data_IF_953231076921
#
_entry.id   IF_953231076921
#
_cell.length_a   1.000
_cell.length_b   1.000
_cell.length_c   1.000
_cell.angle_alpha   90.00
_cell.angle_beta   90.00
_cell.angle_gamma   90.00
#
_symmetry.space_group_name_H-M   'P 1'
#
loop_
_entity.id
_entity.type
_entity.pdbx_description
1 polymer ?
#
# COMPACT_ATOMS: atom_id res chain seq x y z
N UNK A 1 14.19 -11.84 7.23
CA UNK A 1 13.18 -10.93 7.58
C UNK A 1 12.54 -10.38 6.92
N UNK A 2 11.22 -10.76 7.11
CA UNK A 2 10.06 -9.60 6.27
C UNK A 2 9.77 -8.29 7.14
N UNK A 3 10.67 -7.10 6.39
CA UNK A 3 10.76 -6.06 7.05
C UNK A 3 9.04 -5.11 6.97
N UNK A 4 8.51 -5.89 8.01
CA UNK A 4 7.11 -5.33 8.12
C UNK A 4 7.01 -3.92 8.38
N UNK A 5 6.42 -3.08 7.41
CA UNK A 5 6.16 -1.29 8.05
C UNK A 5 5.21 -1.17 8.52
N UNK A 6 6.33 -1.28 10.16
CA UNK A 6 5.17 -0.57 11.27
C UNK A 6 4.40 0.59 11.72
N UNK A 7 2.94 0.64 11.83
CA UNK A 7 2.69 1.79 11.98
C UNK A 7 2.01 1.80 13.54
N UNK A 8 1.95 3.44 13.50
CA UNK A 8 1.39 3.70 15.10
C UNK A 8 -0.34 4.62 15.33
N UNK A 9 -1.20 3.55 16.25
CA UNK A 9 -1.93 4.55 15.89
C UNK A 9 -2.22 5.19 17.76
N UNK A 10 -3.01 6.21 18.11
CA UNK A 10 -2.49 6.74 19.31
C UNK A 10 -4.40 6.66 19.79
N UNK A 11 -4.59 5.94 20.85
CA UNK A 11 -5.75 5.63 21.74
C UNK A 11 -5.73 5.70 23.14
N UNK A 12 -6.34 7.33 23.82
CA UNK A 12 -6.74 7.36 24.82
C UNK A 12 -5.36 7.14 25.58
N UNK A 13 -4.17 8.29 24.83
CA UNK A 13 -2.69 8.50 24.98
C UNK A 13 -1.82 7.46 25.14
N UNK A 14 -2.50 5.77 24.63
CA UNK A 14 -1.71 4.58 24.21
C UNK A 14 -1.07 4.73 22.86
N UNK A 15 -0.06 4.82 22.90
CA UNK A 15 0.56 4.15 21.26
C UNK A 15 0.79 3.13 21.24
N UNK A 16 -0.16 2.41 19.99
CA UNK A 16 -0.24 0.97 19.54
C UNK A 16 0.29 0.88 17.91
N UNK A 17 1.31 -0.10 18.30
CA UNK A 17 1.41 -0.46 17.13
C UNK A 17 0.93 -1.44 16.47
N UNK A 18 0.65 -1.13 14.85
CA UNK A 18 -0.26 -2.07 14.24
C UNK A 18 1.08 -2.58 12.56
N UNK A 19 0.78 -3.37 12.04
CA UNK A 19 1.28 -3.92 11.15
C UNK A 19 0.29 -4.51 9.72
N UNK A 20 0.68 -4.64 8.67
CA UNK A 20 -0.01 -5.47 7.49
C UNK A 20 0.50 -6.27 7.14
N UNK A 21 -0.31 -7.75 7.04
CA UNK A 21 1.20 -8.61 6.27
C UNK A 21 -0.15 -9.35 5.69
N UNK A 22 0.33 -10.07 4.25
CA UNK A 22 -1.08 -10.61 3.72
C UNK A 22 -2.45 -10.08 3.70
N UNK A 23 -2.47 -8.73 3.32
CA UNK A 23 -3.17 -8.30 3.08
C UNK A 23 -4.47 -7.98 4.81
N UNK A 24 -3.80 -8.33 5.54
CA UNK A 24 -4.73 -8.01 7.23
C UNK A 24 -3.64 -8.02 7.96
N UNK A 25 -4.52 -6.91 8.84
CA UNK A 25 -3.52 -5.90 9.95
C UNK A 25 -4.22 -6.92 11.07
N UNK A 26 -2.44 -6.59 11.84
CA UNK A 26 -2.10 -7.06 12.85
C UNK A 26 -2.12 -6.15 13.87
N UNK A 27 -2.56 -6.10 15.50
CA UNK A 27 -2.44 -4.90 15.91
C UNK A 27 -2.17 -5.43 17.63
N UNK A 28 -1.08 -4.97 18.27
CA UNK A 28 -0.32 -5.16 19.33
C UNK A 28 -1.05 -5.28 20.44
N UNK A 29 -1.57 -6.63 20.79
CA UNK A 29 -2.32 -6.68 22.11
C UNK A 29 -1.56 -6.45 23.37
N UNK A 30 0.00 -6.31 22.96
CA UNK A 30 0.74 -5.75 24.44
C UNK A 30 0.64 -4.38 24.41
N UNK A 31 0.33 -3.66 23.32
CA UNK A 31 0.47 -2.24 24.03
C UNK A 31 -0.92 -1.97 24.30
N UNK A 32 -2.00 -2.72 23.24
CA UNK A 32 -3.37 -2.38 23.78
C UNK A 32 -3.47 -2.70 25.54
N UNK A 33 -2.85 -3.74 26.15
CA UNK A 33 -2.74 -4.41 27.79
C UNK A 33 -2.18 -3.28 28.40
N UNK A 34 -1.13 -2.09 27.68
CA UNK A 34 -0.18 -1.08 28.41
C UNK A 34 -1.41 -0.37 28.75
N UNK A 35 -2.51 -0.09 28.35
CA UNK A 35 -3.74 0.78 29.21
C UNK A 35 -4.47 0.43 30.41
N UNK A 36 -4.11 -0.46 30.49
CA UNK A 36 -4.76 -1.52 31.60
C UNK A 36 -3.33 -2.20 32.86
N UNK A 37 -2.42 -1.98 32.47
CA UNK A 37 -1.31 -2.03 33.17
C UNK A 37 -0.09 -2.05 32.59
N UNK A 38 0.63 -1.15 33.07
CA UNK A 38 1.91 -0.37 31.71
C UNK A 38 3.02 -1.54 32.09
N UNK A 39 2.74 -1.98 33.73
CA UNK A 39 4.32 -2.75 33.69
C UNK A 39 4.37 -4.01 33.36
N UNK A 40 2.86 -4.83 33.68
CA UNK A 40 3.00 -6.94 33.39
C UNK A 40 1.89 -6.54 32.00
N UNK A 41 2.17 -6.17 31.06
CA UNK A 41 0.99 -5.76 30.27
C UNK A 41 1.16 -7.28 29.28
N UNK A 42 2.58 -8.59 28.94
CA UNK A 42 2.08 -9.77 28.56
C UNK A 42 1.19 -10.18 29.61
N UNK A 43 1.17 -9.94 31.20
CA UNK A 43 0.66 -10.72 32.07
C UNK A 43 -1.01 -10.58 32.01
N UNK A 44 -1.51 -9.68 31.51
CA UNK A 44 -3.34 -9.03 31.12
C UNK A 44 -2.89 -9.81 30.20
N UNK A 45 -2.27 -10.19 28.63
CA UNK A 45 -2.44 -11.06 27.47
C UNK A 45 -2.59 -12.65 27.78
N UNK A 46 -1.83 -12.91 28.86
CA UNK A 46 -2.28 -14.36 29.33
C UNK A 46 -3.39 -14.38 30.25
N UNK A 47 -3.52 -13.84 30.89
CA UNK A 47 -5.15 -13.63 32.11
C UNK A 47 -6.03 -13.59 30.78
N UNK A 48 -6.23 -13.06 29.68
CA UNK A 48 -7.22 -12.98 28.54
C UNK A 48 -7.33 -14.24 27.87
N UNK A 49 -6.35 -15.17 27.70
CA UNK A 49 -6.24 -16.56 27.04
C UNK A 49 -6.23 -17.33 28.05
N UNK A 50 -6.76 -16.88 29.23
CA UNK A 50 -7.32 -17.97 30.19
C UNK A 50 -8.73 -18.71 29.98
N UNK A 51 -9.49 -17.11 29.69
CA UNK A 51 -11.19 -17.59 29.44
C UNK A 51 -11.29 -18.08 28.39
N UNK A 52 -12.38 -19.23 28.97
CA UNK A 52 -12.81 -19.97 27.83
C UNK A 52 -13.76 -19.42 26.98
N UNK A 53 -14.59 -18.13 27.14
CA UNK A 53 -14.97 -17.83 25.94
C UNK A 53 -13.84 -17.06 25.23
N UNK A 54 -12.80 -16.87 25.41
CA UNK A 54 -11.55 -16.19 24.70
C UNK A 54 -11.09 -18.04 23.73
N UNK A 55 -10.83 -18.91 24.34
CA UNK A 55 -10.35 -20.04 24.02
C UNK A 55 -11.58 -20.33 22.42
N UNK A 56 -12.55 -20.13 22.78
CA UNK A 56 -13.80 -20.53 21.87
C UNK A 56 -13.63 -19.42 20.66
N UNK A 57 -13.77 -18.49 20.99
CA UNK A 57 -13.49 -17.32 19.68
C UNK A 57 -12.49 -17.04 18.96
N UNK A 58 -11.25 -17.18 19.57
CA UNK A 58 -10.04 -17.88 19.08
C UNK A 58 -10.34 -19.20 18.23
N UNK A 59 -10.54 -20.24 18.80
CA UNK A 59 -10.65 -21.53 17.89
C UNK A 59 -11.89 -20.92 16.95
N UNK A 60 -12.64 -20.67 17.21
CA UNK A 60 -13.59 -20.18 15.98
C UNK A 60 -13.14 -19.47 14.67
N UNK A 61 -12.69 -18.40 14.91
CA UNK A 61 -11.52 -17.54 14.35
C UNK A 61 -10.47 -18.23 13.26
N UNK A 62 -9.98 -18.89 13.97
CA UNK A 62 -9.35 -19.71 13.30
C UNK A 62 -9.94 -21.03 12.30
N UNK A 63 -10.79 -21.66 12.90
CA UNK A 63 -11.58 -22.75 11.55
C UNK A 63 -11.90 -21.93 10.73
N UNK A 64 -12.25 -20.50 10.98
CA UNK A 64 -12.78 -19.82 9.79
C UNK A 64 -11.67 -19.25 8.89
N UNK A 65 -10.74 -18.89 9.28
CA UNK A 65 -9.83 -18.48 8.09
C UNK A 65 -8.02 -19.18 8.13
N UNK A 66 -7.91 -20.13 9.11
CA UNK A 66 -7.11 -20.73 9.16
C UNK A 66 -7.05 -22.65 8.70
N UNK A 67 -6.66 -22.80 7.37
CA UNK A 67 -6.85 -24.14 6.67
C UNK A 67 -5.75 -24.99 7.49
N UNK A 68 -4.80 -24.39 8.22
CA UNK A 68 -4.09 -25.52 8.86
C UNK A 68 -3.88 -25.69 10.30
N UNK A 69 -5.01 -25.33 10.73
CA UNK A 69 -5.01 -25.11 12.31
C UNK A 69 -5.39 -26.62 12.74
N UNK A 70 -5.12 -27.07 14.11
CA UNK A 70 -5.29 -27.87 14.80
C UNK A 70 -6.30 -28.09 15.55
N UNK A 71 -7.23 -29.23 15.12
CA UNK A 71 -8.79 -28.92 16.00
C UNK A 71 -8.69 -30.02 16.69
N UNK A 72 -7.61 -30.73 16.86
CA UNK A 72 -7.59 -31.59 18.06
C UNK A 72 -6.57 -31.68 19.39
N UNK A 73 -5.39 -30.47 18.89
CA UNK A 73 -4.93 -30.06 19.97
C UNK A 73 -5.81 -28.73 20.83
N UNK A 74 -6.63 -28.15 19.41
CA UNK A 74 -7.77 -26.87 20.33
C UNK A 74 -8.54 -27.23 21.17
N UNK A 75 -9.13 -28.68 21.29
CA UNK A 75 -10.38 -29.42 21.66
C UNK A 75 -9.39 -29.80 23.06
N UNK A 76 -8.50 -30.10 23.55
CA UNK A 76 -7.94 -30.00 24.85
C UNK A 76 -7.59 -28.69 25.25
N UNK A 77 -7.15 -27.74 24.46
CA UNK A 77 -7.78 -26.08 25.31
C UNK A 77 -8.66 -25.75 25.36
N UNK A 78 -9.03 -25.98 24.82
CA UNK A 78 -11.05 -25.95 24.98
C UNK A 78 -11.82 -26.30 26.23
N UNK A 79 -11.40 -27.73 25.99
CA UNK A 79 -11.71 -28.69 27.31
C UNK A 79 -11.12 -27.72 28.55
N UNK A 80 -9.88 -28.01 29.09
CA UNK A 80 -9.39 -27.06 29.60
C UNK A 80 -9.42 -25.74 30.53
N UNK A 81 -9.54 -24.92 29.44
CA UNK A 81 -10.11 -23.57 29.33
C UNK A 81 -11.18 -23.43 30.84
N UNK A 82 -10.94 -22.27 31.66
CA UNK A 82 -12.05 -21.75 32.76
C UNK A 82 -11.52 -22.74 33.95
N UNK A 83 -10.60 -24.23 34.01
CA UNK A 83 -10.19 -24.41 35.42
C UNK A 83 -8.69 -23.29 35.60
N UNK A 84 -9.19 -23.22 37.38
CA UNK A 84 -8.22 -22.35 38.30
C UNK A 84 -6.77 -22.90 37.54
N UNK A 85 -6.18 -24.22 37.13
CA UNK A 85 -4.83 -24.19 37.40
C UNK A 85 -4.49 -23.73 35.46
N UNK A 86 -5.74 -23.82 35.11
CA UNK A 86 -5.36 -23.35 33.29
C UNK A 86 -4.08 -21.80 32.99
N UNK A 87 -3.30 -22.25 32.44
CA UNK A 87 -2.40 -21.47 31.72
C UNK A 87 -2.12 -21.96 30.02
N UNK A 88 -2.16 -20.15 30.06
CA UNK A 88 -1.83 -20.47 28.65
C UNK A 88 -1.38 -19.40 27.86
N UNK A 89 0.15 -19.49 27.12
CA UNK A 89 0.93 -18.26 26.47
C UNK A 89 0.32 -18.58 24.96
N UNK A 90 0.72 -17.08 24.47
CA UNK A 90 0.27 -17.38 23.14
C UNK A 90 1.06 -17.94 22.12
N UNK A 91 2.26 -18.25 22.72
CA UNK A 91 3.51 -18.89 22.10
C UNK A 91 3.15 -20.37 22.28
N UNK A 92 2.39 -20.73 23.36
CA UNK A 92 2.14 -22.27 23.53
C UNK A 92 0.61 -22.19 22.48
N UNK A 93 -0.22 -21.51 22.22
CA UNK A 93 -1.50 -21.40 21.50
C UNK A 93 -1.04 -21.76 20.40
N UNK A 94 -0.26 -21.22 19.79
CA UNK A 94 0.60 -20.93 18.36
C UNK A 94 1.30 -21.85 18.31
N UNK A 95 2.49 -22.47 18.98
CA UNK A 95 3.15 -23.93 18.32
C UNK A 95 1.90 -24.92 18.15
N UNK A 96 1.32 -25.19 19.19
CA UNK A 96 0.33 -26.53 19.27
C UNK A 96 -0.93 -26.62 18.37
N UNK A 97 -1.22 -25.33 18.15
CA UNK A 97 -2.55 -25.31 17.34
C UNK A 97 -2.53 -24.39 15.60
N UNK A 98 -1.16 -24.23 15.22
CA UNK A 98 -0.99 -24.08 14.23
C UNK A 98 -1.38 -22.51 13.94
N UNK A 99 -1.66 -21.75 14.82
CA UNK A 99 -2.89 -20.36 14.71
C UNK A 99 -1.83 -19.16 14.41
N UNK A 100 -2.58 -18.66 13.11
CA UNK A 100 -2.34 -17.61 12.37
C UNK A 100 -3.11 -16.34 13.01
N UNK A 101 -3.81 -16.07 13.64
CA UNK A 101 -4.48 -14.94 14.29
C UNK A 101 -3.68 -14.29 15.36
N UNK A 102 -2.74 -14.72 15.88
CA UNK A 102 -1.87 -14.08 17.10
C UNK A 102 -0.62 -14.54 16.80
N UNK A 103 0.38 -13.64 16.75
CA UNK A 103 1.85 -13.77 16.34
C UNK A 103 2.81 -13.13 17.16
N UNK A 104 3.03 -14.17 18.42
CA UNK A 104 4.05 -13.56 18.79
C UNK A 104 5.83 -13.40 18.60
N UNK A 105 6.50 -12.39 18.92
CA UNK A 105 7.60 -11.46 18.54
C UNK A 105 8.54 -11.54 19.83
N UNK A 106 9.76 -12.21 19.79
CA UNK A 106 10.80 -11.80 20.41
C UNK A 106 11.76 -10.44 19.87
N UNK A 107 12.78 -10.10 21.32
CA UNK A 107 13.47 -9.08 20.84
C UNK A 107 12.87 -7.78 21.03
N UNK A 108 13.57 -6.49 20.50
CA UNK A 108 13.60 -4.97 20.38
C UNK A 108 12.36 -4.73 19.75
N UNK A 109 11.17 -4.12 19.90
CA UNK A 109 9.59 -3.98 19.71
C UNK A 109 9.49 -5.24 19.59
N UNK A 110 9.71 -6.52 19.81
CA UNK A 110 8.61 -7.71 20.41
C UNK A 110 7.78 -7.43 20.92
N UNK A 111 6.47 -8.67 21.21
CA UNK A 111 5.29 -8.47 21.82
C UNK A 111 4.13 -9.11 21.17
N UNK A 112 3.32 -9.45 21.86
CA UNK A 112 2.14 -9.99 21.07
C UNK A 112 1.36 -9.38 20.17
N UNK A 113 0.73 -9.70 19.13
CA UNK A 113 0.10 -9.22 18.02
C UNK A 113 -0.88 -10.30 17.79
N UNK A 114 -2.21 -9.52 17.14
CA UNK A 114 -3.28 -10.51 16.77
C UNK A 114 -4.07 -9.85 15.77
N UNK A 115 -4.67 -10.43 14.67
CA UNK A 115 -5.85 -10.09 13.75
C UNK A 115 -5.80 -9.15 14.28
N UNK A 116 -6.91 -7.87 13.48
CA UNK A 116 -7.33 -6.90 13.71
C UNK A 116 -8.98 -7.08 14.86
N UNK A 117 -9.71 -8.37 14.03
CA UNK A 117 -10.55 -9.10 15.01
C UNK A 117 -10.54 -9.14 16.03
N UNK A 118 -9.54 -10.01 16.48
CA UNK A 118 -9.00 -10.86 17.65
C UNK A 118 -8.59 -9.27 18.91
N UNK A 119 -7.86 -8.46 17.68
CA UNK A 119 -7.64 -7.21 18.81
C UNK A 119 -8.62 -6.81 18.74
N UNK A 120 -9.56 -6.24 18.65
CA UNK A 120 -10.91 -5.62 18.76
C UNK A 120 -11.37 -6.72 20.07
N UNK A 121 -11.67 -7.95 20.14
CA UNK A 121 -12.15 -8.97 20.94
C UNK A 121 -11.80 -8.67 21.97
N UNK A 122 -9.86 -8.59 22.21
CA UNK A 122 -9.61 -8.53 23.42
C UNK A 122 -9.74 -7.08 23.92
N UNK A 123 -9.72 -6.08 23.14
CA UNK A 123 -10.08 -4.51 23.93
C UNK A 123 -11.44 -4.16 24.11
N UNK A 124 -12.53 -5.03 24.06
CA UNK A 124 -13.59 -5.53 24.05
C UNK A 124 -13.58 -6.36 25.59
N UNK A 125 -12.91 -6.90 25.71
CA UNK A 125 -12.78 -7.92 27.49
C UNK A 125 -11.08 -6.50 28.18
N UNK A 126 -10.75 -5.95 27.96
CA UNK A 126 -10.12 -4.61 28.43
C UNK A 126 -11.23 -3.48 29.05
N UNK A 127 -11.97 -2.81 28.12
CA UNK A 127 -12.72 -2.16 27.94
C UNK A 127 -13.32 -2.10 26.82
N UNK A 128 -14.88 -1.77 27.20
CA UNK A 128 -16.05 -1.17 25.72
C UNK A 128 -15.78 0.32 25.67
N UNK A 129 -14.80 1.04 26.19
CA UNK A 129 -14.67 2.49 26.13
C UNK A 129 -12.99 2.33 25.17
N UNK A 130 -12.52 1.40 25.54
CA UNK A 130 -11.32 1.67 25.06
C UNK A 130 -11.44 0.87 23.23
N UNK A 131 -12.16 0.13 23.67
CA UNK A 131 -12.67 -0.88 21.99
C UNK A 131 -13.19 0.63 21.50
N UNK A 132 -14.26 1.11 21.77
CA UNK A 132 -14.81 1.87 20.86
C UNK A 132 -14.16 3.04 20.41
N UNK A 133 -12.86 3.86 21.22
CA UNK A 133 -12.03 4.43 20.85
C UNK A 133 -11.08 3.97 19.87
N UNK A 134 -10.82 2.77 20.21
CA UNK A 134 -9.65 2.08 18.57
C UNK A 134 -10.49 1.47 17.58
N UNK A 135 -11.56 1.30 17.54
CA UNK A 135 -12.36 1.31 16.34
C UNK A 135 -12.44 2.55 15.65
N UNK A 136 -13.07 3.50 16.22
CA UNK A 136 -13.03 5.00 15.57
C UNK A 136 -11.65 5.12 15.28
N UNK A 137 -10.45 5.14 15.83
CA UNK A 137 -8.90 5.54 15.32
C UNK A 137 -8.41 4.71 14.16
N UNK A 138 -8.76 3.54 14.25
CA UNK A 138 -8.16 2.59 13.21
C UNK A 138 -9.48 2.80 12.13
N UNK A 139 -10.60 3.23 11.95
CA UNK A 139 -11.37 3.39 11.09
C UNK A 139 -10.82 4.69 10.49
N UNK A 140 -10.53 5.80 10.81
CA UNK A 140 -10.16 7.13 10.37
C UNK A 140 -8.85 6.96 9.98
N UNK A 141 -7.63 5.93 10.58
CA UNK A 141 -6.82 5.90 9.63
C UNK A 141 -6.76 5.04 8.51
N UNK A 142 -7.51 4.11 8.20
CA UNK A 142 -8.12 3.38 6.61
C UNK A 142 -8.62 4.25 6.13
N UNK A 143 -9.54 5.23 6.32
CA UNK A 143 -10.26 6.11 5.67
C UNK A 143 -9.14 7.09 4.72
N UNK A 144 -8.73 7.79 5.85
CA UNK A 144 -7.58 8.39 5.42
C UNK A 144 -6.26 7.99 4.51
N UNK A 145 -5.89 6.78 4.56
CA UNK A 145 -5.03 5.63 3.49
C UNK A 145 -6.20 5.34 1.81
N UNK A 146 -7.09 5.76 2.52
CA UNK A 146 -7.89 5.20 1.16
C UNK A 146 -7.93 6.26 0.21
N UNK A 147 -8.18 7.47 0.88
CA UNK A 147 -8.41 8.73 0.42
C UNK A 147 -7.05 9.87 -0.35
N UNK A 148 -6.32 8.97 0.40
CA UNK A 148 -4.83 9.45 0.04
C UNK A 148 -4.35 8.47 -1.64
N UNK A 149 -4.77 7.47 -1.56
CA UNK A 149 -4.42 6.78 -2.68
C UNK A 149 -5.37 7.06 -3.45
N UNK A 150 -6.57 7.24 -3.41
CA UNK A 150 -7.82 8.24 -4.02
C UNK A 150 -7.00 9.71 -4.70
N UNK A 151 -6.51 10.35 -4.22
CA UNK A 151 -6.48 11.69 -4.50
C UNK A 151 -5.11 11.42 -5.42
N UNK A 152 -3.88 10.31 -5.35
CA UNK A 152 -2.67 10.35 -5.93
C UNK A 152 -3.21 9.38 -7.39
N UNK A 153 -4.17 8.84 -7.68
CA UNK A 153 -5.00 8.01 -8.55
C UNK A 153 -5.49 9.67 -9.84
N UNK A 154 -6.18 10.17 -8.98
CA UNK A 154 -7.18 10.93 -9.67
C UNK A 154 -6.18 12.43 -10.28
N UNK A 155 -4.95 12.55 -9.11
CA UNK A 155 -3.80 13.33 -9.67
C UNK A 155 -3.17 13.05 -11.30
N UNK A 156 -2.88 11.79 -10.76
CA UNK A 156 -2.12 11.42 -12.14
C UNK A 156 -3.39 10.72 -13.30
N UNK A 157 -4.63 10.73 -13.26
CA UNK A 157 -5.24 10.92 -14.57
C UNK A 157 -5.39 12.44 -15.09
N UNK A 158 -5.42 13.21 -13.95
CA UNK A 158 -5.57 14.45 -14.44
C UNK A 158 -4.71 14.95 -15.37
N UNK A 159 -3.05 14.71 -15.03
CA UNK A 159 -2.07 15.26 -15.39
C UNK A 159 -2.00 14.52 -17.03
N UNK A 160 -2.29 13.12 -16.85
CA UNK A 160 -2.13 12.53 -18.15
C UNK A 160 -3.31 13.17 -19.24
N UNK A 161 -4.41 13.99 -18.92
CA UNK A 161 -5.19 14.08 -19.80
C UNK A 161 -4.96 15.32 -20.28
N UNK A 162 -5.15 16.28 -19.21
CA UNK A 162 -4.53 17.63 -19.52
C UNK A 162 -3.36 17.75 -20.05
N UNK A 163 -2.56 17.19 -20.38
CA UNK A 163 -1.43 17.47 -21.39
C UNK A 163 -1.63 16.31 -22.55
N UNK A 164 -2.31 15.58 -22.86
CA UNK A 164 -2.40 14.87 -23.93
C UNK A 164 -3.45 15.65 -25.03
N UNK A 165 -3.68 16.45 -24.18
CA UNK A 165 -4.66 17.50 -25.23
C UNK A 165 -3.52 18.73 -25.84
N UNK A 166 -2.94 19.56 -25.08
CA UNK A 166 -1.88 19.91 -25.14
C UNK A 166 -0.99 19.67 -26.30
N UNK A 167 -0.51 18.39 -25.64
CA UNK A 167 0.47 18.07 -27.43
C UNK A 167 -0.09 17.74 -28.46
N UNK A 168 -1.14 16.90 -28.39
CA UNK A 168 -2.36 16.54 -29.79
C UNK A 168 -2.75 17.95 -30.58
N UNK A 169 -3.11 18.95 -30.05
CA UNK A 169 -3.20 20.04 -30.45
C UNK A 169 -2.32 20.95 -31.52
N UNK A 170 -1.13 20.52 -30.71
CA UNK A 170 0.47 21.58 -31.81
C UNK A 170 0.78 20.81 -32.58
N UNK A 171 0.76 18.92 -32.52
CA UNK A 171 1.09 18.33 -33.38
C UNK A 171 -0.08 18.53 -34.36
N UNK A 172 -1.27 18.30 -34.43
CA UNK A 172 -2.33 18.57 -35.79
C UNK A 172 -1.93 20.09 -35.78
N UNK A 173 -1.74 21.27 -35.03
CA UNK A 173 -1.69 22.28 -36.00
C UNK A 173 -0.19 22.18 -36.78
N UNK A 174 1.02 22.15 -36.55
CA UNK A 174 2.17 22.26 -36.79
C UNK A 174 2.64 21.02 -37.80
N UNK A 175 2.41 19.93 -37.29
CA UNK A 175 3.35 18.91 -38.27
C UNK A 175 2.12 17.91 -39.25
N UNK A 176 0.70 18.41 -38.83
CA UNK A 176 -0.11 17.38 -39.68
C UNK A 176 -0.30 18.12 -41.13
N UNK A 177 0.20 17.77 -42.31
CA UNK A 177 -0.25 18.52 -43.53
C UNK A 177 -1.20 18.26 -44.15
N UNK A 178 -2.53 19.25 -44.64
CA UNK A 178 -4.03 19.72 -45.01
C UNK A 178 -4.15 17.74 -45.91
N UNK A 179 -3.34 17.16 -46.44
CA UNK A 179 -3.67 16.08 -47.28
C UNK A 179 -3.48 14.64 -47.08
N UNK A 180 -3.33 14.15 -46.09
CA UNK A 180 -2.69 12.92 -45.17
C UNK A 180 -3.63 12.55 -45.12
N UNK A 181 -3.33 10.83 -45.05
CA UNK A 181 -4.20 9.86 -44.83
C UNK A 181 -4.14 9.17 -43.29
N UNK A 182 -5.93 8.61 -42.83
CA UNK A 182 -5.30 8.46 -41.42
C UNK A 182 -4.90 7.60 -40.83
N UNK A 183 -4.23 6.95 -41.45
CA UNK A 183 -2.86 5.74 -41.09
C UNK A 183 -1.51 6.88 -40.48
N UNK A 184 -1.45 7.69 -41.85
CA UNK A 184 0.01 8.39 -42.04
C UNK A 184 0.33 9.19 -40.54
N UNK A 185 -1.56 10.04 -40.08
CA UNK A 185 -1.57 11.11 -38.97
C UNK A 185 -1.35 9.94 -37.90
N UNK A 186 -1.77 8.98 -37.49
CA UNK A 186 -1.47 7.61 -36.40
C UNK A 186 0.17 7.98 -36.68
N UNK A 187 0.70 7.14 -37.65
CA UNK A 187 2.67 6.93 -37.43
C UNK A 187 3.11 8.27 -36.94
N UNK A 188 2.74 9.53 -37.33
CA UNK A 188 3.31 10.70 -37.12
C UNK A 188 3.28 11.19 -35.37
N UNK A 189 1.81 10.96 -34.71
CA UNK A 189 1.42 10.73 -33.47
C UNK A 189 2.35 9.84 -32.44
N UNK A 190 2.15 8.80 -33.30
CA UNK A 190 2.92 7.51 -32.28
C UNK A 190 4.71 8.39 -32.57
N UNK A 191 5.41 8.59 -33.70
CA UNK A 191 6.51 9.02 -33.28
C UNK A 191 6.52 10.19 -32.43
N UNK A 192 5.91 11.10 -32.39
CA UNK A 192 6.54 12.53 -31.58
C UNK A 192 5.75 12.08 -30.00
N UNK A 193 5.01 11.08 -29.57
CA UNK A 193 4.76 10.30 -28.51
C UNK A 193 5.96 9.68 -27.68
N UNK A 194 7.18 8.97 -29.19
CA UNK A 194 7.85 8.43 -28.54
C UNK A 194 9.08 9.37 -28.62
N UNK A 195 9.10 10.46 -28.92
CA UNK A 195 10.37 11.53 -28.35
C UNK A 195 10.32 12.43 -27.06
N UNK A 196 8.82 12.09 -26.55
CA UNK A 196 8.70 12.07 -24.79
C UNK A 196 9.03 11.35 -24.07
N UNK A 197 8.74 9.91 -24.68
CA UNK A 197 9.25 8.64 -23.97
C UNK A 197 10.72 8.31 -23.84
N UNK A 198 11.14 8.62 -24.66
CA UNK A 198 12.70 8.27 -25.11
C UNK A 198 13.54 9.56 -24.01
N UNK A 199 12.79 10.66 -24.11
CA UNK A 199 13.39 11.75 -23.45
C UNK A 199 13.44 11.27 -22.07
N UNK A 200 12.24 10.67 -21.32
CA UNK A 200 11.95 10.26 -20.18
C UNK A 200 12.73 9.23 -19.53
N UNK A 201 12.19 8.16 -20.13
CA UNK A 201 12.31 6.78 -20.00
C UNK A 201 13.63 5.90 -20.75
N UNK A 202 13.93 6.97 -22.20
CA UNK A 202 15.26 5.89 -22.52
C UNK A 202 14.42 4.70 -23.22
N UNK A 203 13.20 4.73 -23.26
CA UNK A 203 12.61 3.69 -24.40
C UNK A 203 11.66 3.80 -24.94
N UNK A 204 11.26 3.39 -27.00
CA UNK A 204 9.90 3.32 -26.83
C UNK A 204 8.57 2.62 -26.33
N UNK A 205 7.42 3.10 -26.75
CA UNK A 205 6.15 2.01 -26.27
C UNK A 205 6.26 0.99 -26.49
N UNK A 206 7.01 0.67 -27.66
CA UNK A 206 7.28 -0.44 -28.37
C UNK A 206 8.09 -1.86 -27.45
N UNK A 207 9.31 -0.97 -27.20
CA UNK A 207 10.30 -1.77 -26.23
C UNK A 207 9.96 -2.23 -25.12
N UNK A 208 8.81 -0.75 -24.43
CA UNK A 208 8.56 -1.28 -23.00
C UNK A 208 7.43 -1.83 -22.91
N UNK A 209 6.81 -2.45 -24.16
CA UNK A 209 5.55 -3.77 -24.20
C UNK A 209 6.39 -4.77 -24.19
N UNK A 210 7.23 -4.56 -25.27
CA UNK A 210 7.86 -6.35 -25.00
C UNK A 210 8.66 -6.50 -24.07
N UNK A 211 9.20 -5.38 -23.39
CA UNK A 211 10.16 -5.76 -22.16
C UNK A 211 8.60 -6.29 -21.14
N UNK A 212 7.72 -5.97 -21.25
CA UNK A 212 6.56 -6.13 -19.92
C UNK A 212 5.13 -6.72 -20.87
N UNK A 213 5.32 -7.96 -21.68
CA UNK A 213 4.30 -8.79 -21.83
C UNK A 213 3.10 -9.19 -20.90
N UNK A 214 3.17 -9.41 -19.74
CA UNK A 214 1.78 -9.38 -18.78
C UNK A 214 1.32 -8.35 -18.32
N UNK A 215 2.27 -7.08 -18.38
CA UNK A 215 1.23 -5.62 -17.71
C UNK A 215 0.58 -5.09 -18.82
N UNK A 216 -0.58 -5.37 -18.23
CA UNK A 216 -2.10 -4.18 -19.20
C UNK A 216 -1.33 -2.33 -18.97
N UNK A 217 -1.88 -2.23 -20.54
CA UNK A 217 -1.70 -0.08 -20.40
C UNK A 217 -0.45 -0.02 -21.47
N UNK A 218 -0.10 0.79 -20.97
CA UNK A 218 1.13 1.51 -21.80
C UNK A 218 2.28 1.75 -20.51
N UNK A 219 2.83 2.44 -21.17
CA UNK A 219 4.63 3.51 -20.24
C UNK A 219 3.76 4.44 -19.24
N UNK A 220 3.17 4.60 -19.34
CA UNK A 220 3.15 6.06 -18.39
C UNK A 220 1.26 5.88 -17.64
N UNK A 221 1.01 4.55 -18.02
CA UNK A 221 0.35 4.09 -16.65
C UNK A 221 0.94 3.19 -15.74
N UNK A 222 1.76 3.46 -15.76
CA UNK A 222 2.85 2.72 -14.87
C UNK A 222 4.12 3.60 -14.44
N UNK A 223 4.08 4.75 -14.72
CA UNK A 223 5.15 5.80 -14.07
C UNK A 223 4.83 6.49 -12.58
N UNK A 224 5.58 6.63 -12.36
CA UNK A 224 5.40 7.86 -10.66
C UNK A 224 4.90 9.05 -10.95
N UNK A 225 3.82 9.61 -10.00
CA UNK A 225 3.93 11.09 -9.81
C UNK A 225 4.95 11.77 -10.39
N UNK A 226 6.29 11.83 -9.83
CA UNK A 226 7.45 12.77 -10.51
C UNK A 226 7.62 13.16 -12.11
N UNK A 227 7.50 11.51 -12.03
CA UNK A 227 7.56 11.08 -13.85
C UNK A 227 6.77 11.55 -14.98
N UNK A 228 5.25 11.81 -14.50
CA UNK A 228 4.29 12.07 -14.79
C UNK A 228 4.26 13.66 -14.57
N UNK A 229 4.84 14.37 -14.10
CA UNK A 229 5.00 15.79 -13.53
C UNK A 229 5.69 16.11 -15.18
N UNK A 230 6.83 15.71 -14.62
CA UNK A 230 8.06 15.98 -15.39
C UNK A 230 7.27 15.51 -17.27
N UNK A 231 7.23 14.73 -17.74
CA UNK A 231 6.24 14.55 -18.46
C UNK A 231 5.40 15.36 -19.37
N UNK A 232 4.76 15.96 -18.28
CA UNK A 232 3.74 17.00 -18.26
C UNK A 232 4.36 18.77 -19.20
N UNK A 233 5.92 18.65 -18.31
CA UNK A 233 6.21 19.83 -18.43
C UNK A 233 6.97 19.44 -20.14
N UNK A 234 7.51 18.07 -20.07
CA UNK A 234 8.47 17.75 -21.81
C UNK A 234 7.34 17.67 -22.80
N UNK A 235 6.01 17.26 -22.61
CA UNK A 235 4.74 17.77 -23.55
C UNK A 235 4.67 19.16 -23.99
N UNK A 236 4.31 19.91 -22.87
CA UNK A 236 4.31 21.94 -23.22
C UNK A 236 5.52 22.20 -24.04
N UNK A 237 6.41 21.97 -23.78
CA UNK A 237 7.78 22.25 -24.26
C UNK A 237 8.15 21.64 -25.44
N UNK A 238 7.23 20.72 -25.61
CA UNK A 238 7.41 20.27 -27.16
C UNK A 238 6.53 20.74 -28.03
N UNK A 239 5.76 20.82 -27.48
CA UNK A 239 4.71 21.74 -28.10
C UNK A 239 4.89 23.45 -28.46
N UNK A 240 5.87 24.00 -27.73
CA UNK A 240 6.42 25.32 -28.08
C UNK A 240 7.43 24.68 -29.63
N UNK A 241 8.40 23.92 -28.99
CA UNK A 241 9.52 23.83 -29.91
C UNK A 241 9.22 23.38 -31.36
N UNK A 242 7.74 22.56 -31.13
CA UNK A 242 7.55 22.46 -32.44
C UNK A 242 6.83 23.79 -33.09
N UNK A 243 6.18 24.49 -32.83
CA UNK A 243 5.63 25.70 -33.08
C UNK A 243 7.11 26.86 -33.76
N UNK A 244 8.26 26.77 -32.67
CA UNK A 244 9.80 27.07 -33.53
C UNK A 244 10.02 26.68 -34.27
N UNK A 245 9.68 25.46 -35.00
CA UNK A 245 10.36 24.60 -36.07
C UNK A 245 11.61 23.86 -36.15
N UNK A 246 11.39 23.52 -34.88
CA UNK A 246 12.74 22.65 -34.52
C UNK A 246 12.87 21.13 -35.13
N UNK A 247 14.24 20.96 -35.78
CA UNK A 247 13.62 19.28 -36.02
C UNK A 247 13.51 18.48 -34.61
N UNK A 248 12.84 17.04 -34.84
CA UNK A 248 12.54 16.27 -34.03
C UNK A 248 13.84 15.65 -32.70
N UNK A 249 14.76 15.59 -33.53
CA UNK A 249 15.99 14.98 -32.97
C UNK A 249 16.77 16.10 -32.11
N UNK A 250 16.56 17.42 -32.27
CA UNK A 250 17.09 18.49 -31.90
C UNK A 250 16.12 18.83 -30.23
N UNK A 251 15.02 18.69 -30.64
CA UNK A 251 13.83 18.36 -29.80
C UNK A 251 14.16 17.28 -28.75
N UNK A 252 14.61 16.37 -29.43
CA UNK A 252 14.71 14.84 -28.15
C UNK A 252 15.66 15.15 -27.35
N UNK A 253 17.24 16.07 -28.11
CA UNK A 253 18.36 16.49 -26.83
C UNK A 253 17.82 17.08 -25.91
N UNK A 254 17.42 18.37 -26.28
CA UNK A 254 16.40 19.43 -25.20
C UNK A 254 15.91 18.79 -24.21
N UNK A 255 15.02 18.02 -24.68
CA UNK A 255 13.81 17.73 -23.22
C UNK A 255 14.25 16.75 -23.00
N UNK A 256 15.26 15.63 -22.93
CA UNK A 256 15.91 14.81 -22.40
C UNK A 256 17.07 15.41 -21.12
N UNK A 257 17.45 16.58 -21.76
CA UNK A 257 18.43 17.81 -20.34
C UNK A 257 17.48 18.08 -19.99
N UNK A 258 16.03 18.23 -20.13
CA UNK A 258 15.23 19.11 -19.31
C UNK A 258 14.36 18.00 -18.78
N UNK A 259 14.15 17.02 -18.78
CA UNK A 259 14.17 15.74 -18.26
C UNK A 259 14.81 15.55 -16.86
N UNK A 260 16.00 15.59 -17.27
CA UNK A 260 17.08 15.15 -16.63
C UNK A 260 17.25 15.92 -15.32
N UNK A 261 16.80 17.68 -15.37
CA UNK A 261 16.82 18.72 -14.76
C UNK A 261 15.57 18.31 -13.46
N UNK A 262 14.81 18.36 -14.17
CA UNK A 262 13.39 17.90 -13.19
C UNK A 262 13.56 17.34 -12.50
N UNK A 263 13.62 16.10 -13.33
CA UNK A 263 13.81 14.19 -12.09
C UNK A 263 14.72 14.57 -10.87
N UNK A 264 15.88 15.27 -11.01
CA UNK A 264 16.57 15.65 -10.28
C UNK A 264 16.59 16.62 -9.41
N UNK A 265 15.45 17.89 -9.40
CA UNK A 265 14.97 18.59 -8.53
C UNK A 265 13.48 17.80 -7.80
N UNK A 266 13.16 17.33 -8.56
CA UNK A 266 11.45 16.50 -8.10
C UNK A 266 12.30 15.49 -7.00
N UNK A 267 12.88 14.41 -7.28
CA UNK A 267 13.56 13.55 -6.47
C UNK A 267 14.48 13.96 -4.92
N UNK A 268 14.79 15.32 -4.83
CA UNK A 268 15.89 15.73 -4.43
C UNK A 268 17.05 15.06 -4.23
N UNK A 269 17.60 14.35 -4.89
CA UNK A 269 18.87 14.02 -5.30
C UNK A 269 19.78 14.42 -6.24
#
# INVERSE_FOLDING_TARGET
MVNLNSQRIVVKNTNIVFFTQKDEDYISLTDIAKYKNKHEAKDVVKNWLKNKNTIEFLGLWEKINNTEFKGVEFDSFKFESGSNSFTLSPTKWIKATNAIGIISKSGHGGGTFAHKDIAFEFASWISSEFKLYLIKEFQRLKEKENSHQRIEWNAKRFLVRANYKVHTDSVQQNLIPSQISRQQTTVIYASEADVLNVALFSITAKQWREKNPNKKGNIRDHAGIFQLVCLAGLESLNAEFIRQGLKQNKRLERLNQIAIIQMKSLIGK
#
